data_IF_378961465197
#
_entry.id   IF_378961465197
#
_cell.length_a   1.000
_cell.length_b   1.000
_cell.length_c   1.000
_cell.angle_alpha   90.00
_cell.angle_beta   90.00
_cell.angle_gamma   90.00
#
_symmetry.space_group_name_H-M   'P 1'
#
loop_
_entity.id
_entity.type
_entity.pdbx_description
1 polymer ?
#
# COMPACT_ATOMS: atom_id res chain seq x y z
N UNK A 1 -1.42 11.32 -15.66
CA UNK A 1 -0.92 9.85 -15.54
C UNK A 1 -1.31 9.19 -14.70
N UNK A 2 -1.24 7.51 -14.48
CA UNK A 2 -1.99 7.18 -13.77
C UNK A 2 -0.75 6.45 -12.40
N UNK A 3 -0.83 6.83 -11.27
CA UNK A 3 -0.67 6.42 -10.31
C UNK A 3 -1.41 7.04 -8.65
N UNK A 4 -1.37 6.06 -7.79
CA UNK A 4 -1.80 6.43 -6.56
C UNK A 4 -0.03 6.83 -5.62
N UNK A 5 -0.43 7.86 -4.76
CA UNK A 5 0.27 7.98 -3.37
C UNK A 5 0.11 6.69 -2.93
N UNK A 6 0.99 7.19 -1.06
CA UNK A 6 0.46 6.24 -0.01
C UNK A 6 -0.91 6.52 0.62
N UNK A 7 -1.30 6.97 0.57
CA UNK A 7 -2.23 8.42 0.97
C UNK A 7 -3.28 8.58 -0.24
N UNK A 8 -3.83 8.03 -0.78
CA UNK A 8 -4.86 7.93 -1.82
C UNK A 8 -6.08 8.31 -1.09
N UNK A 9 -7.08 8.97 -2.00
CA UNK A 9 -8.17 9.01 -1.38
C UNK A 9 -9.15 7.75 -2.23
N UNK A 10 -10.27 7.29 -1.79
CA UNK A 10 -10.48 6.34 -2.46
C UNK A 10 -11.41 6.87 -3.87
N UNK A 11 -11.99 8.00 -3.60
CA UNK A 11 -12.47 8.60 -4.99
C UNK A 11 -10.99 8.29 -6.04
N UNK A 12 -10.06 8.86 -6.04
CA UNK A 12 -8.95 8.54 -7.06
C UNK A 12 -8.14 7.26 -7.26
N UNK A 13 -8.75 6.38 -6.25
CA UNK A 13 -8.13 4.90 -6.31
C UNK A 13 -9.26 4.31 -7.62
N UNK A 14 -11.01 5.14 -7.43
CA UNK A 14 -12.10 4.25 -8.31
C UNK A 14 -11.54 4.91 -9.79
N UNK A 15 -11.27 6.43 -9.91
CA UNK A 15 -10.74 7.20 -10.81
C UNK A 15 -9.84 6.51 -11.73
N UNK A 16 -9.03 6.15 -10.85
CA UNK A 16 -7.85 4.66 -11.83
C UNK A 16 -7.89 3.19 -12.29
N UNK A 17 -9.12 3.18 -11.38
CA UNK A 17 -9.48 1.50 -11.44
C UNK A 17 -10.40 1.58 -12.79
N UNK A 18 -10.95 3.11 -12.91
CA UNK A 18 -11.89 3.07 -14.15
C UNK A 18 -10.90 3.71 -15.45
N UNK A 19 -10.29 4.29 -15.24
CA UNK A 19 -9.38 4.64 -16.34
C UNK A 19 -8.19 3.53 -17.06
N UNK A 20 -8.08 2.38 -16.16
CA UNK A 20 -6.59 1.63 -16.78
C UNK A 20 -7.53 0.23 -16.02
N UNK A 21 -7.60 -0.71 -17.23
CA UNK A 21 -7.51 -1.93 -16.66
C UNK A 21 -6.56 -2.63 -16.08
N UNK A 22 -5.75 -2.14 -15.43
CA UNK A 22 -4.22 -2.46 -15.74
C UNK A 22 -4.40 -3.72 -14.77
N UNK A 23 -3.57 -4.71 -14.82
CA UNK A 23 -3.36 -5.53 -13.07
C UNK A 23 -2.78 -5.31 -12.15
N UNK A 24 -1.72 -4.47 -12.71
CA UNK A 24 -0.97 -3.94 -11.51
C UNK A 24 -0.82 -2.29 -11.44
N UNK A 25 -0.85 -1.79 -10.37
CA UNK A 25 -0.86 0.02 -10.85
C UNK A 25 0.25 0.79 -9.67
N UNK A 26 1.16 1.60 -10.44
CA UNK A 26 2.56 2.27 -9.33
C UNK A 26 2.02 3.09 -8.46
N UNK A 27 2.45 2.82 -7.26
CA UNK A 27 2.68 3.19 -5.96
C UNK A 27 3.88 4.28 -5.68
N UNK A 28 3.78 5.25 -5.55
CA UNK A 28 4.83 6.82 -5.37
C UNK A 28 4.54 7.32 -4.02
N UNK A 29 5.57 7.79 -3.56
CA UNK A 29 5.97 8.50 -2.35
C UNK A 29 4.69 9.57 -2.46
N UNK A 30 5.11 10.74 -2.92
CA UNK A 30 4.43 11.90 -3.61
C UNK A 30 3.92 11.65 -4.80
N UNK A 31 3.10 12.92 -5.18
CA UNK A 31 2.96 13.40 -6.33
C UNK A 31 3.83 14.55 -6.69
N UNK A 32 5.02 15.01 -6.05
CA UNK A 32 5.64 15.81 -6.09
C UNK A 32 7.14 15.20 -6.68
N UNK A 33 7.61 14.08 -5.72
CA UNK A 33 8.95 13.35 -5.82
C UNK A 33 8.63 12.59 -6.78
N UNK A 34 7.78 11.88 -7.25
CA UNK A 34 7.33 10.80 -8.07
C UNK A 34 8.12 9.39 -7.52
N UNK A 35 8.51 9.13 -6.22
CA UNK A 35 9.41 8.40 -6.29
C UNK A 35 8.17 6.78 -6.24
N UNK A 36 8.51 5.85 -7.31
CA UNK A 36 8.30 4.67 -7.53
C UNK A 36 8.76 4.26 -5.96
N UNK A 37 7.36 3.72 -4.93
CA UNK A 37 7.46 2.62 -3.54
C UNK A 37 7.22 1.33 -3.96
N UNK A 38 6.79 0.94 -5.33
CA UNK A 38 6.30 -0.33 -5.66
C UNK A 38 4.99 -0.49 -6.33
N UNK A 39 4.41 -1.39 -7.04
CA UNK A 39 2.99 -1.99 -7.60
C UNK A 39 2.10 -2.61 -6.61
N UNK A 40 0.94 -2.28 -6.93
CA UNK A 40 -0.19 -2.70 -5.81
C UNK A 40 -1.00 -3.46 -7.10
N UNK A 41 -1.21 -5.06 -6.70
CA UNK A 41 -2.33 -5.66 -7.48
C UNK A 41 -3.69 -4.64 -7.47
N UNK A 42 -4.54 -5.10 -8.79
CA UNK A 42 -5.78 -4.48 -8.85
C UNK A 42 -6.50 -4.95 -8.11
N UNK A 43 -6.58 -6.43 -7.83
CA UNK A 43 -7.50 -7.62 -6.85
C UNK A 43 -7.60 -7.20 -5.18
N UNK A 44 -6.48 -6.60 -5.19
CA UNK A 44 -6.05 -5.72 -3.58
C UNK A 44 -6.52 -4.88 -3.48
N UNK A 45 -6.32 -3.68 -4.41
CA UNK A 45 -7.33 -2.45 -4.12
C UNK A 45 -8.84 -2.87 -4.34
N UNK A 46 -9.33 -3.89 -5.50
CA UNK A 46 -11.18 -3.77 -5.28
C UNK A 46 -11.37 -4.58 -3.84
N UNK A 47 -10.32 -5.53 -3.26
CA UNK A 47 -10.72 -6.23 -1.69
C UNK A 47 -11.06 -5.10 -0.86
N UNK A 48 -10.18 -4.12 -0.79
CA UNK A 48 -10.20 -2.92 -0.02
C UNK A 48 -11.06 -1.79 -0.07
N UNK A 49 -11.63 -1.63 -1.14
CA UNK A 49 -12.74 -0.92 -1.60
C UNK A 49 -13.73 -1.47 -1.46
N UNK A 50 -13.99 -2.61 -1.68
CA UNK A 50 -15.16 -3.85 -1.24
C UNK A 50 -15.61 -4.21 0.29
N UNK A 51 -14.01 -3.86 1.18
CA UNK A 51 -14.37 -4.00 2.92
C UNK A 51 -14.72 -2.43 3.13
N UNK A 52 -14.14 -1.25 2.41
CA UNK A 52 -14.85 -0.22 3.09
C UNK A 52 -16.28 0.06 2.66
N UNK A 53 -16.43 -0.57 1.69
CA UNK A 53 -17.86 -0.63 1.41
C UNK A 53 -18.80 -1.64 2.25
N UNK A 54 -18.75 -2.63 2.45
CA UNK A 54 -19.41 -3.42 3.78
C UNK A 54 -19.29 -2.90 4.72
N UNK A 55 -18.09 -2.47 5.32
CA UNK A 55 -17.49 -1.27 6.40
C UNK A 55 -18.89 -0.14 7.00
N UNK A 56 -19.46 0.44 5.58
CA UNK A 56 -20.53 1.25 5.42
C UNK A 56 -21.82 0.67 6.33
N UNK A 57 -21.85 -0.68 5.37
CA UNK A 57 -23.27 -1.18 5.62
C UNK A 57 -23.42 -1.91 6.78
N UNK A 58 -22.39 -2.63 7.55
CA UNK A 58 -22.14 -3.30 8.54
C UNK A 58 -22.60 -2.22 9.97
N UNK A 59 -22.91 -0.85 9.47
CA UNK A 59 -23.47 -0.14 10.58
C UNK A 59 -25.13 -0.33 10.37
N UNK A 60 -25.46 -0.85 9.69
CA UNK A 60 -26.71 -1.14 9.27
C UNK A 60 -27.34 -2.36 9.14
N UNK A 61 -26.87 -3.22 8.56
CA UNK A 61 -27.35 -4.67 8.77
C UNK A 61 -26.12 -5.91 9.04
N UNK A 62 -25.99 -6.66 9.87
CA UNK A 62 -25.33 -7.61 10.17
C UNK A 62 -26.20 -8.93 9.50
N UNK A 63 -24.91 -9.28 8.09
CA UNK A 63 -25.59 -11.21 7.81
C UNK A 63 -24.69 -11.05 6.47
N UNK A 64 -24.16 -12.19 6.41
CA UNK A 64 -23.66 -13.14 5.33
C UNK A 64 -21.87 -13.00 4.36
N UNK A 65 -21.18 -14.03 4.71
CA UNK A 65 -20.17 -14.06 4.02
C UNK A 65 -19.89 -14.65 2.51
N UNK A 66 -21.34 -14.70 2.07
CA UNK A 66 -21.53 -15.43 0.70
C UNK A 66 -21.92 -14.73 -0.38
N UNK A 67 -21.59 -13.00 0.00
CA UNK A 67 -21.95 -12.02 -1.17
C UNK A 67 -20.72 -12.09 -2.20
N UNK A 68 -19.67 -12.89 -2.39
CA UNK A 68 -18.59 -12.92 -3.09
C UNK A 68 -18.88 -13.21 -4.69
N UNK A 69 -20.05 -13.93 -4.92
CA UNK A 69 -20.15 -14.30 -6.00
C UNK A 69 -21.16 -13.45 -6.75
N UNK A 70 -22.16 -13.12 -6.00
CA UNK A 70 -22.79 -11.64 -6.56
C UNK A 70 -22.43 -10.39 -7.06
N UNK A 71 -21.22 -9.83 -6.86
CA UNK A 71 -20.65 -8.94 -7.27
C UNK A 71 -20.09 -9.12 -8.11
N UNK A 72 -19.82 -10.26 -8.73
CA UNK A 72 -18.98 -10.68 -10.52
C UNK A 72 -20.52 -10.25 -11.34
N UNK A 73 -21.74 -10.54 -10.54
CA UNK A 73 -22.83 -10.38 -11.71
C UNK A 73 -23.60 -8.74 -11.68
N UNK A 74 -23.00 -7.95 -10.74
CA UNK A 74 -23.34 -6.35 -10.80
C UNK A 74 -22.94 -5.32 -12.05
N UNK A 75 -22.21 -6.12 -13.21
CA UNK A 75 -22.25 -5.63 -14.32
C UNK A 75 -23.33 -5.08 -15.30
N UNK A 76 -24.48 -5.99 -14.75
CA UNK A 76 -25.55 -6.09 -15.43
C UNK A 76 -27.23 -5.94 -15.06
N UNK A 77 -27.12 -5.05 -13.88
CA UNK A 77 -28.44 -4.66 -13.28
C UNK A 77 -27.90 -3.35 -12.90
N UNK A 78 -28.82 -2.60 -13.39
CA UNK A 78 -29.57 -1.09 -13.44
C UNK A 78 -30.02 -0.80 -11.70
N UNK A 79 -30.10 -1.45 -10.74
CA UNK A 79 -30.39 -0.74 -9.75
C UNK A 79 -30.01 0.38 -9.49
N UNK A 80 -30.35 1.64 -9.44
CA UNK A 80 -29.75 3.04 -8.60
C UNK A 80 -30.88 2.72 -7.35
N UNK A 81 -30.51 1.54 -6.14
CA UNK A 81 -30.70 2.08 -5.22
C UNK A 81 -30.01 3.31 -4.39
N UNK A 82 -30.94 4.60 -3.75
CA UNK A 82 -30.54 6.07 -3.86
C UNK A 82 -30.16 5.86 -2.59
N UNK A 83 -28.52 5.58 -2.63
CA UNK A 83 -27.57 5.83 -1.31
C UNK A 83 -27.61 6.84 -1.13
N UNK A 84 -27.90 7.87 0.22
CA UNK A 84 -27.43 9.08 0.50
C UNK A 84 -26.35 9.84 0.42
N UNK A 85 -26.55 10.90 -0.37
CA UNK A 85 -25.47 11.41 -1.12
C UNK A 85 -24.49 12.07 -0.34
N UNK A 86 -24.70 12.05 1.07
CA UNK A 86 -24.11 12.42 2.27
C UNK A 86 -23.08 11.79 2.45
N UNK A 87 -23.65 10.02 2.48
CA UNK A 87 -23.02 9.28 2.90
C UNK A 87 -21.83 8.54 1.65
N UNK A 88 -22.11 8.51 0.53
CA UNK A 88 -21.33 8.31 -0.61
C UNK A 88 -20.14 9.11 -0.34
N UNK A 89 -20.39 10.19 -0.47
CA UNK A 89 -19.01 11.46 -0.31
C UNK A 89 -18.59 11.66 0.26
N UNK A 90 -19.00 10.88 1.87
CA UNK A 90 -17.42 10.67 2.91
C UNK A 90 -16.75 9.55 2.36
N UNK A 91 -17.02 8.24 1.98
CA UNK A 91 -16.82 7.73 1.65
C UNK A 91 -15.43 7.65 0.60
N UNK A 92 -15.99 8.54 -0.90
CA UNK A 92 -15.06 8.87 -1.77
C UNK A 92 -13.79 9.70 -1.04
N UNK A 93 -13.57 10.37 -0.28
CA UNK A 93 -12.59 11.71 0.43
C UNK A 93 -12.09 10.41 1.23
N UNK A 94 -12.58 9.10 2.18
CA UNK A 94 -11.98 8.56 2.78
C UNK A 94 -10.39 7.96 2.51
N UNK A 95 -9.41 8.47 3.38
CA UNK A 95 -8.15 8.41 2.82
C UNK A 95 -7.39 6.48 3.07
N UNK A 96 -7.11 5.82 2.05
CA UNK A 96 -6.54 4.34 2.63
C UNK A 96 -4.85 4.54 2.47
N UNK A 97 -4.47 3.76 3.36
CA UNK A 97 -2.72 3.26 3.45
C UNK A 97 -2.61 2.14 2.57
N UNK A 98 -2.03 2.63 1.28
CA UNK A 98 -2.03 1.64 0.35
C UNK A 98 -0.71 0.89 0.78
N UNK A 99 0.03 1.16 1.53
CA UNK A 99 1.03 0.77 2.16
C UNK A 99 1.16 -0.54 2.94
N UNK A 100 -0.21 -0.75 3.50
CA UNK A 100 -0.54 -1.72 3.88
C UNK A 100 -1.28 -2.61 3.63
N UNK A 101 -1.40 -2.36 2.00
CA UNK A 101 -2.16 -3.58 1.30
C UNK A 101 -1.31 -4.35 0.56
N UNK A 102 0.15 -4.74 1.15
CA UNK A 102 0.85 -5.83 1.13
C UNK A 102 1.18 -5.57 -0.75
N UNK A 103 2.14 -4.13 -0.64
CA UNK A 103 2.49 -4.19 -2.41
C UNK A 103 3.66 -4.78 -2.56
N UNK A 104 4.24 -5.06 -3.87
CA UNK A 104 5.42 -5.41 -4.55
C UNK A 104 6.74 -4.12 -4.80
N UNK A 105 7.15 -4.28 -3.38
CA UNK A 105 8.25 -3.05 -3.28
C UNK A 105 9.19 -2.69 -4.48
N UNK A 106 9.88 -1.38 -4.59
CA UNK A 106 10.91 -1.62 -5.91
C UNK A 106 11.77 -1.99 -5.74
N UNK A 107 12.70 -2.31 -6.71
CA UNK A 107 13.70 -3.19 -6.45
C UNK A 107 14.63 -2.32 -5.96
N UNK A 108 14.89 -0.59 -5.56
CA UNK A 108 15.76 0.05 -4.60
C UNK A 108 15.24 0.05 -3.41
N UNK A 109 14.15 -0.59 -3.30
CA UNK A 109 13.91 -0.60 -1.69
C UNK A 109 14.24 -2.13 -0.85
N UNK A 110 14.69 -2.76 -2.10
CA UNK A 110 15.11 -4.55 -1.59
C UNK A 110 16.88 -4.37 -1.41
N UNK A 111 16.98 -3.73 -0.98
CA UNK A 111 19.04 -3.15 -0.74
C UNK A 111 19.43 -4.16 0.15
N UNK A 112 18.64 -4.38 1.28
CA UNK A 112 18.91 -5.49 2.76
C UNK A 112 19.47 -6.77 2.17
N UNK A 113 18.90 -7.42 0.59
CA UNK A 113 19.56 -8.54 0.71
C UNK A 113 20.23 -8.65 -0.30
N UNK A 114 20.65 -7.25 -0.96
CA UNK A 114 21.89 -7.35 -2.21
C UNK A 114 23.28 -7.68 -1.28
N UNK A 115 24.24 -8.11 -2.23
CA UNK A 115 25.46 -8.60 -1.82
C UNK A 115 25.97 -7.13 -1.58
N UNK A 116 25.56 -6.52 -2.14
CA UNK A 116 26.71 -4.72 -2.13
C UNK A 116 26.07 -4.09 -0.65
N UNK A 117 24.75 -4.13 0.15
CA UNK A 117 24.38 -3.83 1.46
C UNK A 117 24.94 -4.96 2.65
N UNK A 118 25.21 -6.42 2.24
CA UNK A 118 25.66 -6.92 2.73
C UNK A 118 27.26 -6.92 3.27
N UNK A 119 28.19 -6.58 2.16
CA UNK A 119 29.55 -5.89 2.01
C UNK A 119 29.29 -4.86 3.01
N UNK A 120 28.42 -3.77 2.47
CA UNK A 120 28.73 -2.64 3.49
C UNK A 120 28.53 -2.69 5.31
N UNK A 121 27.50 -3.39 5.43
CA UNK A 121 27.14 -3.89 6.69
C UNK A 121 28.48 -4.70 7.64
N UNK A 122 28.52 -5.72 6.52
CA UNK A 122 30.34 -6.29 7.11
C UNK A 122 31.48 -5.57 7.61
N UNK A 123 31.30 -4.61 6.51
CA UNK A 123 32.46 -3.45 6.93
C UNK A 123 32.32 -2.13 8.03
N UNK A 124 31.17 -2.14 7.91
CA UNK A 124 30.47 -0.96 8.78
C UNK A 124 31.09 -2.07 10.78
N UNK A 125 30.53 -3.39 10.50
CA UNK A 125 30.53 -4.15 11.83
C UNK A 125 32.66 -4.46 12.26
N UNK A 126 33.13 -4.61 11.06
CA UNK A 126 34.77 -4.97 11.48
C UNK A 126 35.13 -3.08 11.66
N UNK A 127 34.69 -2.14 11.26
CA UNK A 127 35.39 -0.98 11.44
C UNK A 127 34.69 -0.89 13.10
N UNK A 128 34.09 -0.93 12.98
CA UNK A 128 33.29 -0.91 14.87
C UNK A 128 34.03 -1.96 15.74
N UNK A 129 34.20 -2.71 15.57
CA UNK A 129 35.08 -4.06 16.07
C UNK A 129 36.46 -3.77 16.42
N UNK A 130 37.17 -2.70 15.23
CA UNK A 130 38.70 -2.26 15.26
C UNK A 130 38.42 -1.39 16.31
N UNK A 131 37.48 -0.53 16.06
CA UNK A 131 37.38 0.66 17.40
C UNK A 131 37.15 0.17 18.68
N UNK A 132 36.72 -0.70 19.32
CA UNK A 132 36.58 -1.26 19.69
C UNK A 132 37.30 -2.15 21.05
N UNK A 133 38.82 -2.89 20.11
CA UNK A 133 39.72 -3.21 20.78
C UNK A 133 40.54 -2.64 20.63
N UNK A 134 41.05 -0.97 20.01
CA UNK A 134 41.76 -0.10 19.94
C UNK A 134 41.76 0.70 21.18
N UNK A 135 40.44 0.80 21.48
CA UNK A 135 39.76 1.45 23.01
C UNK A 135 39.95 0.81 24.00
N UNK A 136 39.78 -0.48 24.06
CA UNK A 136 40.85 -1.46 25.22
C UNK A 136 41.80 -1.67 25.24
N UNK A 137 42.57 -1.63 24.23
CA UNK A 137 43.56 -1.54 24.18
C UNK A 137 44.10 -0.44 24.95
N UNK A 138 44.10 0.98 24.43
CA UNK A 138 44.05 2.08 25.26
C UNK A 138 43.76 2.00 26.97
N UNK A 139 42.60 1.85 27.38
CA UNK A 139 42.25 1.44 28.48
C UNK A 139 43.36 0.95 29.32
N UNK A 140 43.85 -0.22 28.93
CA UNK A 140 44.35 -1.80 29.95
C UNK A 140 46.05 -0.74 29.74
N UNK A 141 46.83 0.16 28.78
CA UNK A 141 47.49 0.86 29.06
C UNK A 141 48.14 1.91 30.23
N UNK A 142 46.86 2.44 30.86
CA UNK A 142 47.07 3.21 31.48
C UNK A 142 46.76 2.83 33.39
#
# INVERSE_FOLDING_TARGET
MNFMTVKSDIGRVVDILRSCPCRNFPVVDNAENMMLLGTIQRRDLMKVIYKLILSVEDQENVVDRTKFETLKHLNESSNEELYDQNSLTTLLHRVIDVSEMGMDKAPFQIVDETSLYKVRKAIEKEIESTIRRKMKDLIVKN
#
